data_IF_185064818208
#
_entry.id   IF_185064818208
#
_cell.length_a   1.000
_cell.length_b   1.000
_cell.length_c   1.000
_cell.angle_alpha   90.00
_cell.angle_beta   90.00
_cell.angle_gamma   90.00
#
_symmetry.space_group_name_H-M   'P 1'
#
loop_
_entity.id
_entity.type
_entity.pdbx_description
1 polymer ?
#
# COMPACT_ATOMS: atom_id res chain seq x y z
N UNK A 1 0.54 10.06 12.02
CA UNK A 1 1.50 9.99 10.79
C UNK A 1 2.93 8.86 11.29
N UNK A 2 3.09 8.11 10.63
CA UNK A 2 4.29 7.13 10.41
C UNK A 2 4.38 6.59 9.14
N UNK A 3 5.42 7.41 8.09
CA UNK A 3 5.22 6.91 6.73
C UNK A 3 6.70 6.19 6.64
N UNK A 4 6.89 5.07 6.43
CA UNK A 4 7.95 3.71 5.88
C UNK A 4 8.00 3.59 4.51
N UNK A 5 8.85 4.10 3.88
CA UNK A 5 9.09 3.88 2.46
C UNK A 5 9.43 2.35 2.13
N UNK A 6 9.04 1.63 1.14
CA UNK A 6 9.62 0.43 0.87
C UNK A 6 9.89 0.98 -0.68
N UNK A 7 9.77 1.98 -1.65
CA UNK A 7 10.57 2.18 -2.89
C UNK A 7 9.87 3.66 -3.18
N UNK A 8 11.25 4.16 -3.88
CA UNK A 8 11.01 5.66 -4.18
C UNK A 8 9.73 6.06 -4.66
N UNK A 9 8.97 5.52 -5.15
CA UNK A 9 7.22 5.51 -5.64
C UNK A 9 6.43 4.86 -4.45
N UNK A 10 6.50 4.20 -3.41
CA UNK A 10 5.79 3.49 -2.86
C UNK A 10 5.97 3.63 -1.40
N UNK A 11 5.80 4.38 -0.17
CA UNK A 11 5.38 4.30 1.13
C UNK A 11 3.84 3.70 1.62
N UNK A 12 4.05 3.09 2.76
CA UNK A 12 3.37 1.81 4.20
C UNK A 12 2.79 3.35 5.01
N UNK A 13 1.88 3.39 5.51
CA UNK A 13 1.57 3.44 7.10
C UNK A 13 1.04 2.80 7.57
N UNK A 14 0.96 2.89 8.81
CA UNK A 14 -0.25 2.51 10.21
C UNK A 14 -1.70 3.54 9.43
N UNK A 15 -3.00 3.25 10.44
CA UNK A 15 -4.35 4.72 10.21
C UNK A 15 -3.54 5.69 9.99
N UNK A 16 -3.80 6.43 9.09
CA UNK A 16 -3.68 7.41 8.97
C UNK A 16 -5.20 8.25 9.33
N UNK A 17 -4.92 9.59 9.91
CA UNK A 17 -6.00 10.88 10.15
C UNK A 17 -6.65 11.68 9.26
N UNK A 18 -7.45 11.95 8.33
CA UNK A 18 -7.97 13.19 8.08
C UNK A 18 -7.20 14.38 8.26
N UNK A 19 -6.52 14.69 8.79
CA UNK A 19 -5.29 15.99 9.50
C UNK A 19 -4.11 15.75 9.10
N UNK A 20 -4.16 14.51 8.52
CA UNK A 20 -2.24 14.32 8.31
C UNK A 20 -1.99 14.33 6.64
N UNK A 21 -3.46 14.87 5.82
CA UNK A 21 -3.60 14.61 4.35
C UNK A 21 -2.92 15.65 3.93
N UNK A 22 -2.85 17.14 4.29
CA UNK A 22 -2.22 18.18 3.98
C UNK A 22 -0.67 17.63 3.82
N UNK A 23 -0.10 17.21 5.06
CA UNK A 23 1.40 16.68 5.09
C UNK A 23 1.85 15.87 4.77
N UNK A 24 0.75 14.92 4.08
CA UNK A 24 1.08 13.66 3.51
C UNK A 24 1.31 14.67 1.89
N UNK A 25 0.61 15.74 1.28
CA UNK A 25 0.88 15.95 0.54
C UNK A 25 2.30 17.34 0.54
N UNK A 26 2.48 17.55 1.05
CA UNK A 26 3.55 18.24 1.86
C UNK A 26 4.88 17.55 1.51
N UNK A 27 4.61 16.11 1.84
CA UNK A 27 5.90 15.41 2.35
C UNK A 27 5.79 14.66 0.60
N UNK A 28 5.28 15.33 -0.63
CA UNK A 28 5.53 15.23 -1.90
C UNK A 28 4.47 13.95 -2.36
N UNK A 29 3.95 13.19 -2.10
CA UNK A 29 3.36 11.97 -2.09
C UNK A 29 1.50 13.06 -3.18
N UNK A 30 1.67 12.26 -4.02
CA UNK A 30 0.40 12.32 -5.07
C UNK A 30 -1.27 11.63 -4.83
N UNK A 31 -0.84 10.37 -3.94
CA UNK A 31 -1.93 9.99 -4.14
C UNK A 31 -2.03 8.71 -3.24
N UNK A 32 -3.37 8.26 -2.43
CA UNK A 32 -3.49 7.82 -1.10
C UNK A 32 -4.03 6.23 -1.48
N UNK A 33 -3.59 5.11 -1.15
CA UNK A 33 -4.31 4.34 -1.36
C UNK A 33 -5.19 3.72 0.21
N UNK A 34 -6.26 3.25 0.71
CA UNK A 34 -6.85 2.52 1.70
C UNK A 34 -7.10 1.53 1.04
N UNK A 35 -6.06 0.44 2.11
CA UNK A 35 -5.99 -1.17 2.05
C UNK A 35 -6.98 -1.00 3.27
N UNK A 36 -7.76 -0.58 4.15
CA UNK A 36 -8.55 -1.11 5.27
C UNK A 36 -9.94 -1.09 5.03
N UNK A 37 -10.44 -2.23 5.29
CA UNK A 37 -11.92 -2.59 4.93
C UNK A 37 -12.59 -1.27 6.03
N UNK A 38 -14.10 -0.64 5.59
CA UNK A 38 -14.56 0.33 6.21
C UNK A 38 -15.17 -0.01 7.42
N UNK A 39 -15.40 -1.53 7.31
CA UNK A 39 -16.34 -1.83 8.33
C UNK A 39 -15.04 -2.02 9.93
N UNK A 40 -13.89 -1.95 9.71
CA UNK A 40 -12.85 -2.29 10.65
C UNK A 40 -12.69 -0.29 11.46
N UNK A 41 -13.71 0.36 10.65
CA UNK A 41 -13.16 2.17 11.17
C UNK A 41 -14.37 2.46 11.74
N UNK A 42 -14.14 3.61 12.52
CA UNK A 42 -14.84 4.58 12.85
C UNK A 42 -15.67 5.81 11.91
N UNK A 43 -16.99 5.71 11.82
CA UNK A 43 -17.21 6.55 10.95
C UNK A 43 -16.48 7.99 10.27
N UNK A 44 -15.45 8.77 11.52
CA UNK A 44 -14.57 10.10 10.89
C UNK A 44 -13.21 9.58 10.17
N UNK A 45 -13.06 7.63 9.90
CA UNK A 45 -12.02 7.14 9.11
C UNK A 45 -12.23 6.55 8.33
N UNK A 46 -13.82 6.06 7.78
CA UNK A 46 -13.86 5.65 6.59
C UNK A 46 -13.47 6.25 5.08
N UNK A 47 -13.37 5.57 4.46
CA UNK A 47 -13.55 5.54 3.12
C UNK A 47 -13.56 7.33 2.47
N UNK A 48 -15.09 7.55 2.80
CA UNK A 48 -15.54 8.78 2.05
C UNK A 48 -15.40 9.80 2.83
N UNK A 49 -14.84 9.86 4.38
CA UNK A 49 -14.17 10.76 4.57
C UNK A 49 -12.84 11.09 5.05
N UNK A 50 -11.74 9.90 4.68
CA UNK A 50 -10.39 9.74 3.74
C UNK A 50 -10.53 10.66 2.62
N UNK A 51 -11.71 10.42 1.95
CA UNK A 51 -11.42 10.65 0.41
C UNK A 51 -11.60 12.00 0.68
N UNK A 52 -12.63 12.41 0.76
CA UNK A 52 -12.94 14.33 0.68
C UNK A 52 -11.58 14.90 1.43
N UNK A 53 -10.89 14.60 2.67
CA UNK A 53 -10.04 15.09 3.07
C UNK A 53 -9.08 15.20 1.98
N UNK A 54 -8.59 13.85 1.52
CA UNK A 54 -7.55 13.88 0.51
C UNK A 54 -7.56 14.51 -0.53
N UNK A 55 -8.96 14.78 -1.28
CA UNK A 55 -8.93 15.51 -2.25
C UNK A 55 -9.09 16.91 -2.03
N UNK A 56 -9.14 17.79 -1.48
CA UNK A 56 -9.10 18.79 -0.25
C UNK A 56 -7.75 19.32 -0.84
N UNK A 57 -6.84 18.38 0.42
CA UNK A 57 -4.94 18.63 -0.12
C UNK A 57 -4.99 18.22 -1.14
N UNK A 58 -5.81 18.05 -1.99
CA UNK A 58 -5.01 17.91 -3.64
C UNK A 58 -4.33 16.59 -4.11
N UNK A 59 -4.97 15.33 -3.48
CA UNK A 59 -4.18 13.72 -3.34
C UNK A 59 -5.51 12.80 -4.25
N UNK A 60 -4.82 12.44 -5.21
CA UNK A 60 -6.05 11.14 -5.48
C UNK A 60 -6.32 10.22 -4.63
N UNK A 61 -7.06 9.77 -4.55
CA UNK A 61 -7.85 8.76 -3.41
C UNK A 61 -8.07 7.45 -4.11
N UNK A 62 -7.90 6.42 -3.41
CA UNK A 62 -7.89 5.10 -4.03
C UNK A 62 -8.70 4.23 -3.00
N UNK A 63 -9.65 3.11 -2.81
CA UNK A 63 -9.89 2.32 -1.74
C UNK A 63 -9.35 0.89 -2.38
N UNK A 64 -8.93 0.11 -1.88
CA UNK A 64 -8.90 -1.30 -2.30
C UNK A 64 -8.63 -2.71 -1.11
N UNK A 65 -9.78 -2.61 -0.28
CA UNK A 65 -10.21 -3.55 1.20
C UNK A 65 -9.24 -4.60 0.73
N UNK A 66 -8.51 -4.32 1.93
CA UNK A 66 -7.95 -6.12 1.77
C UNK A 66 -8.34 -6.68 3.09
N UNK A 67 -7.94 -7.88 3.29
CA UNK A 67 -8.43 -8.69 4.00
C UNK A 67 -7.50 -10.39 3.63
N UNK A 68 -7.71 -11.28 4.52
CA UNK A 68 -6.98 -12.43 4.21
C UNK A 68 -7.58 -13.21 2.89
N UNK A 69 -8.84 -12.70 2.35
CA UNK A 69 -9.63 -12.98 1.68
C UNK A 69 -9.55 -12.38 0.33
N UNK A 70 -9.33 -10.92 0.37
CA UNK A 70 -9.06 -10.23 -0.89
C UNK A 70 -7.84 -10.16 -1.14
N UNK A 71 -6.55 -10.87 -0.62
CA UNK A 71 -5.49 -10.87 -1.27
C UNK A 71 -4.81 -11.62 -2.48
N UNK A 72 -5.99 -11.51 -3.56
CA UNK A 72 -6.45 -12.17 -4.29
C UNK A 72 -5.22 -11.86 -5.76
N UNK A 73 -4.50 -12.14 -6.87
CA UNK A 73 -4.25 -12.11 -8.11
C UNK A 73 -4.50 -10.58 -8.78
N UNK A 74 -5.72 -10.33 -8.44
CA UNK A 74 -6.31 -9.46 -9.09
C UNK A 74 -6.38 -8.22 -8.64
N UNK A 75 -6.29 -8.32 -7.26
CA UNK A 75 -6.38 -7.35 -5.84
C UNK A 75 -4.63 -6.53 -6.17
N UNK A 76 -3.55 -7.82 -6.42
CA UNK A 76 -2.15 -7.64 -6.42
C UNK A 76 -2.53 -6.96 -7.56
N UNK A 77 -2.72 -7.37 -8.88
CA UNK A 77 -2.50 -6.66 -9.65
C UNK A 77 -3.38 -4.90 -9.81
N UNK A 78 -4.10 -5.11 -9.43
CA UNK A 78 -5.20 -3.46 -9.13
C UNK A 78 -4.07 -2.78 -8.02
N UNK A 79 -3.60 -3.29 -7.36
CA UNK A 79 -2.74 -2.15 -6.44
C UNK A 79 -1.64 -1.66 -7.48
N UNK A 80 -0.71 -2.91 -7.43
CA UNK A 80 0.11 -2.28 -8.90
C UNK A 80 -0.19 -1.91 -10.00
N UNK A 81 -1.73 -1.18 -10.60
CA UNK A 81 -1.21 -0.85 -11.51
C UNK A 81 -2.08 0.53 -11.18
N UNK A 82 -2.33 1.02 -9.65
CA UNK A 82 -2.89 2.09 -9.29
C UNK A 82 -1.19 3.14 -9.20
N UNK A 83 0.09 2.09 -8.35
CA UNK A 83 0.82 2.40 -8.23
C UNK A 83 1.84 2.76 -9.93
N UNK A 84 1.98 2.13 -10.32
CA UNK A 84 1.97 2.35 -11.64
C UNK A 84 1.47 3.89 -13.12
N UNK A 85 0.19 3.97 -12.36
CA UNK A 85 -0.73 4.85 -12.92
C UNK A 85 -0.84 6.35 -12.33
N UNK A 86 -0.05 6.30 -11.33
CA UNK A 86 -0.15 7.49 -10.57
C UNK A 86 1.07 8.59 -10.87
N UNK A 87 0.40 10.12 -11.03
CA UNK A 87 1.39 11.05 -11.11
C UNK A 87 2.87 11.25 -10.64
N UNK A 88 2.95 10.52 -9.12
CA UNK A 88 3.68 10.50 -8.45
C UNK A 88 4.28 9.34 -7.38
N UNK A 89 4.45 9.80 -6.31
CA UNK A 89 4.84 8.88 -5.36
C UNK A 89 3.14 8.47 -4.37
N UNK A 90 2.82 7.26 -4.15
CA UNK A 90 1.96 6.72 -3.69
C UNK A 90 2.23 6.37 -1.89
N UNK A 91 0.86 6.89 -1.40
CA UNK A 91 1.42 6.17 0.01
C UNK A 91 0.08 5.51 0.39
N UNK A 92 0.20 4.10 0.85
CA UNK A 92 -0.71 3.05 1.32
C UNK A 92 -0.46 3.06 2.53
N UNK A 93 -1.81 3.01 3.05
CA UNK A 93 -2.38 2.62 4.55
C UNK A 93 -3.30 1.69 4.87
N UNK A 94 -3.36 0.97 6.03
CA UNK A 94 -4.44 0.24 6.62
C UNK A 94 -4.12 0.57 8.15
N UNK A 95 -4.75 -0.54 8.97
CA UNK A 95 -4.44 -0.54 10.51
C UNK A 95 -2.95 -0.22 10.93
N UNK A 96 -2.21 -1.17 10.39
CA UNK A 96 -0.25 -1.52 10.84
C UNK A 96 0.40 -1.16 9.79
N UNK A 97 -0.40 -1.11 8.33
CA UNK A 97 0.88 -0.97 7.22
C UNK A 97 1.32 -1.98 6.79
N UNK A 98 0.76 -3.31 7.61
CA UNK A 98 1.26 -5.20 6.74
C UNK A 98 0.56 -5.05 5.90
N UNK A 99 -1.05 -4.91 5.52
CA UNK A 99 -1.37 -5.56 5.01
C UNK A 99 -1.02 -4.54 3.16
N UNK A 100 -0.54 -3.75 3.31
CA UNK A 100 -0.25 -2.45 2.24
C UNK A 100 1.45 -3.06 1.71
N UNK A 101 2.42 -3.45 3.00
CA UNK A 101 3.60 -4.39 2.56
C UNK A 101 3.34 -5.75 2.08
N UNK A 102 2.15 -6.61 2.44
CA UNK A 102 2.42 -7.77 1.86
C UNK A 102 1.86 -7.34 0.04
N UNK A 103 0.52 -6.66 -0.13
CA UNK A 103 0.27 -6.77 -1.61
C UNK A 103 1.13 -6.06 -2.17
N UNK A 104 1.80 -5.29 -2.47
CA UNK A 104 3.15 -4.23 -2.51
C UNK A 104 4.64 -5.31 -2.73
N UNK A 105 4.80 -6.42 -1.54
CA UNK A 105 5.46 -7.59 -2.20
C UNK A 105 5.06 -8.40 -3.33
N UNK A 106 3.80 -8.91 -3.48
CA UNK A 106 3.24 -9.70 -4.15
C UNK A 106 3.66 -9.38 -5.37
N UNK A 107 3.11 -7.90 -5.57
CA UNK A 107 2.95 -7.40 -6.80
C UNK A 107 4.29 -6.77 -7.56
N UNK A 108 5.75 -6.85 -6.80
CA UNK A 108 6.79 -7.24 -7.02
C UNK A 108 7.29 -8.23 -7.42
N UNK A 109 6.65 -9.80 -7.04
CA UNK A 109 7.12 -10.84 -6.89
C UNK A 109 7.00 -11.01 -8.91
N UNK A 110 8.67 -11.50 -9.26
CA UNK A 110 8.95 -11.60 -10.78
C UNK A 110 9.52 -10.39 -11.54
N UNK A 111 9.11 -8.92 -10.29
CA UNK A 111 9.82 -7.87 -11.42
C UNK A 111 10.85 -7.55 -10.26
N UNK A 112 11.40 -7.96 -9.39
CA UNK A 112 12.14 -7.08 -8.21
C UNK A 112 12.93 -8.65 -7.80
N UNK A 113 13.66 -8.55 -7.31
CA UNK A 113 14.86 -9.82 -6.63
C UNK A 113 14.07 -9.89 -5.14
N UNK A 114 13.58 -11.25 -5.02
CA UNK A 114 13.05 -11.71 -3.50
C UNK A 114 13.80 -11.63 -2.31
N UNK A 115 14.47 -11.03 -2.26
CA UNK A 115 16.27 -10.80 -1.40
C UNK A 115 15.72 -9.30 -1.48
N UNK A 116 15.65 -8.33 -2.07
CA UNK A 116 15.63 -6.55 -2.34
C UNK A 116 14.01 -6.67 -1.80
N UNK A 117 13.20 -7.40 -2.08
CA UNK A 117 11.60 -6.89 -1.82
C UNK A 117 11.51 -7.18 -0.04
N UNK A 118 12.04 -8.93 0.64
CA UNK A 118 12.24 -8.83 1.53
C UNK A 118 13.08 -7.78 2.50
N UNK A 119 14.07 -6.94 1.98
CA UNK A 119 15.29 -6.52 2.91
C UNK A 119 14.32 -4.88 2.87
N UNK A 120 13.79 -4.32 1.91
CA UNK A 120 12.58 -3.13 1.88
C UNK A 120 12.08 -3.22 3.00
N UNK A 121 11.14 -4.08 2.91
CA UNK A 121 9.55 -5.01 4.20
C UNK A 121 10.65 -4.71 5.49
N UNK A 122 11.91 -5.55 5.57
CA UNK A 122 12.46 -5.27 6.67
C UNK A 122 12.86 -4.05 7.36
N UNK A 123 13.58 -3.08 6.42
CA UNK A 123 14.16 -1.79 6.69
C UNK A 123 12.54 -1.05 6.88
N UNK A 124 11.92 -1.22 6.40
CA UNK A 124 10.15 -0.36 6.89
C UNK A 124 9.98 -1.11 7.90
N UNK A 125 10.25 -1.92 8.74
CA UNK A 125 10.09 -2.42 9.79
C UNK A 125 8.81 -3.43 9.96
N UNK A 126 8.53 -3.87 8.55
CA UNK A 126 7.61 -5.56 8.66
C UNK A 126 8.75 -6.51 8.12
N UNK A 127 8.49 -7.37 9.17
CA UNK A 127 9.19 -8.62 9.29
C UNK A 127 8.49 -9.84 8.03
N UNK A 128 8.15 -9.38 6.70
CA UNK A 128 7.24 -10.61 6.21
C UNK A 128 8.77 -11.99 5.69
N UNK A 129 9.87 -12.27 5.97
CA UNK A 129 10.81 -13.41 5.54
C UNK A 129 9.76 -14.84 5.49
N UNK A 130 8.77 -14.61 6.53
CA UNK A 130 8.13 -15.81 6.48
C UNK A 130 7.27 -16.03 4.60
N UNK A 131 7.31 -15.41 3.73
CA UNK A 131 6.79 -14.98 3.09
C UNK A 131 7.60 -15.51 1.50
N UNK A 132 8.70 -15.41 1.54
CA UNK A 132 9.69 -15.63 0.72
C UNK A 132 9.27 -17.22 -0.33
N UNK A 133 8.72 -17.88 0.39
CA UNK A 133 8.16 -19.36 -0.85
C UNK A 133 7.20 -18.97 -1.86
N UNK A 134 6.09 -17.91 -0.77
CA UNK A 134 4.94 -17.30 -1.64
C UNK A 134 5.41 -16.49 -2.74
N UNK A 135 6.46 -15.33 -2.78
CA UNK A 135 6.54 -14.19 -3.44
C UNK A 135 7.89 -15.54 -4.54
N UNK A 136 8.32 -16.16 -4.69
CA UNK A 136 9.42 -17.04 -5.29
C UNK A 136 8.20 -17.70 -6.11
N UNK A 137 7.11 -18.72 -5.60
CA UNK A 137 6.03 -19.18 -6.33
C UNK A 137 5.24 -18.28 -7.48
N UNK A 138 4.88 -17.33 -6.49
CA UNK A 138 4.51 -16.18 -7.56
C UNK A 138 5.01 -15.44 -8.41
N UNK A 139 6.13 -15.33 -8.45
CA UNK A 139 7.23 -14.81 -9.44
C UNK A 139 7.55 -15.69 -10.69
N UNK A 140 7.89 -17.01 -10.60
CA UNK A 140 7.65 -18.02 -11.64
C UNK A 140 6.19 -17.91 -12.43
N UNK A 141 5.10 -17.59 -11.67
CA UNK A 141 3.95 -17.64 -12.29
C UNK A 141 3.52 -16.08 -12.99
N UNK A 142 4.36 -15.50 -13.06
CA UNK A 142 4.63 -14.51 -13.85
C UNK A 142 5.57 -14.61 -14.92
N UNK A 143 6.27 -15.37 -15.39
CA UNK A 143 7.35 -15.55 -16.53
C UNK A 143 7.26 -16.40 -17.08
N UNK A 144 6.41 -17.43 -17.15
CA UNK A 144 5.90 -18.46 -17.53
C UNK A 144 4.40 -17.92 -18.79
#
# INVERSE_FOLDING_TARGET
>A
MDIRPLSPRYAVAPQIEPGDLPAIKAAGYTTVICNRPDIENPPALQADEMRKAAEAAGLAFHVLELTHQTMTPENIARQRQMIEDADGPVLAYCASGTRCSVIWSLGQAGRMDVDDILAATRQAGYQLDQLRPTLEAFGAQQNG
#
